data_IF_121568147971
#
_entry.id   IF_121568147971
#
_cell.length_a   1.000
_cell.length_b   1.000
_cell.length_c   1.000
_cell.angle_alpha   90.00
_cell.angle_beta   90.00
_cell.angle_gamma   90.00
#
_symmetry.space_group_name_H-M   'P 1'
#
loop_
_entity.id
_entity.type
_entity.pdbx_description
1 polymer ?
#
# COMPACT_ATOMS: atom_id res chain seq x y z
N UNK A 1 -46.78 -9.56 26.28
CA UNK A 1 -47.93 -8.84 27.70
C UNK A 1 -47.17 -7.64 26.91
N UNK A 2 -48.18 -7.07 27.40
CA UNK A 2 -48.72 -5.17 26.67
C UNK A 2 -47.43 -4.32 26.89
N UNK A 3 -47.72 -3.55 25.16
CA UNK A 3 -48.36 -2.58 24.70
C UNK A 3 -48.70 -1.61 25.86
N UNK A 4 -48.38 -0.62 24.88
CA UNK A 4 -48.70 0.79 25.71
C UNK A 4 -48.56 2.36 24.44
N UNK A 5 -49.22 2.53 23.61
CA UNK A 5 -49.59 3.78 22.81
C UNK A 5 -49.56 4.83 23.58
N UNK A 6 -49.98 5.91 22.99
CA UNK A 6 -50.47 7.35 23.06
C UNK A 6 -49.31 8.49 22.50
N UNK A 7 -49.59 9.06 20.99
CA UNK A 7 -50.76 9.85 20.84
C UNK A 7 -51.34 11.13 21.38
N UNK A 8 -51.35 12.17 20.63
CA UNK A 8 -52.20 13.34 20.48
C UNK A 8 -51.63 14.55 20.93
N UNK A 9 -51.38 15.54 19.73
CA UNK A 9 -52.45 16.53 18.91
C UNK A 9 -52.78 17.51 19.76
N UNK A 10 -52.62 18.98 19.17
CA UNK A 10 -53.61 20.05 18.42
C UNK A 10 -52.92 21.37 18.35
N UNK A 11 -53.14 21.81 17.22
CA UNK A 11 -53.06 23.27 17.02
C UNK A 11 -54.39 23.72 17.36
N UNK A 12 -54.90 25.00 16.83
CA UNK A 12 -54.01 26.21 16.45
C UNK A 12 -54.92 27.74 17.17
N UNK A 13 -54.81 28.97 16.47
CA UNK A 13 -55.25 29.80 16.71
C UNK A 13 -54.39 31.10 16.61
N UNK A 14 -54.21 32.02 15.41
CA UNK A 14 -54.77 33.48 15.38
C UNK A 14 -54.66 34.51 16.38
N UNK A 15 -54.93 36.08 15.98
CA UNK A 15 -54.99 36.72 15.46
C UNK A 15 -54.26 37.95 15.70
N UNK A 16 -54.20 38.83 14.80
CA UNK A 16 -54.00 40.25 14.55
C UNK A 16 -53.56 41.35 15.55
N UNK A 17 -53.27 42.09 14.44
CA UNK A 17 -53.07 43.13 14.43
C UNK A 17 -51.49 44.28 14.72
N UNK A 18 -51.64 45.02 13.53
CA UNK A 18 -51.83 46.32 13.40
C UNK A 18 -50.79 47.95 13.94
N UNK A 19 -49.40 48.00 12.83
CA UNK A 19 -48.92 49.47 12.72
C UNK A 19 -47.74 49.92 13.37
N UNK A 20 -46.94 50.85 12.89
CA UNK A 20 -46.18 51.86 12.62
C UNK A 20 -44.95 51.72 12.77
N UNK A 21 -44.41 52.56 11.61
CA UNK A 21 -43.72 53.70 11.31
C UNK A 21 -41.73 53.18 11.29
N UNK A 22 -41.69 53.41 10.14
CA UNK A 22 -40.43 53.73 9.82
C UNK A 22 -39.14 53.42 10.89
N UNK A 23 -38.06 53.06 10.81
CA UNK A 23 -36.55 53.69 10.52
C UNK A 23 -35.60 52.59 9.53
N UNK A 24 -35.26 53.61 8.69
CA UNK A 24 -33.80 52.79 7.91
C UNK A 24 -32.58 52.11 8.74
N UNK A 25 -32.20 51.30 8.26
CA UNK A 25 -30.90 50.52 8.23
C UNK A 25 -30.44 49.71 7.41
N UNK A 26 -29.54 50.10 6.78
CA UNK A 26 -28.84 49.15 5.50
C UNK A 26 -29.12 47.64 5.48
N UNK A 27 -29.38 46.84 4.74
CA UNK A 27 -30.04 45.80 3.98
C UNK A 27 -28.70 44.87 3.98
N UNK A 28 -27.89 44.37 4.76
CA UNK A 28 -26.73 42.85 3.92
C UNK A 28 -27.68 42.14 3.22
N UNK A 29 -27.99 42.00 1.74
CA UNK A 29 -28.48 40.73 0.84
C UNK A 29 -28.40 39.49 1.56
N UNK A 30 -29.29 38.83 1.65
CA UNK A 30 -29.09 37.39 2.15
C UNK A 30 -28.99 36.75 0.78
N UNK A 31 -28.27 35.92 0.32
CA UNK A 31 -28.07 35.37 -0.78
C UNK A 31 -29.58 34.21 -1.17
N UNK A 32 -30.45 34.54 -2.17
CA UNK A 32 -31.69 34.01 -2.41
C UNK A 32 -31.25 32.41 -2.46
N UNK A 33 -31.59 31.71 -1.99
CA UNK A 33 -32.39 30.28 -2.42
C UNK A 33 -31.70 29.60 -3.38
N UNK A 34 -31.21 28.34 -3.92
CA UNK A 34 -30.92 28.32 -5.27
C UNK A 34 -32.02 27.95 -5.88
N UNK A 35 -32.50 27.94 -7.06
CA UNK A 35 -33.67 27.64 -8.05
C UNK A 35 -34.11 26.56 -7.50
N UNK A 36 -35.07 25.91 -7.78
CA UNK A 36 -36.40 24.56 -7.59
C UNK A 36 -35.62 23.80 -8.71
N UNK A 37 -35.20 22.38 -9.23
CA UNK A 37 -35.36 21.61 -10.37
C UNK A 37 -35.92 21.95 -11.70
N UNK A 38 -37.55 22.35 -11.15
CA UNK A 38 -38.82 22.74 -12.32
C UNK A 38 -38.80 24.30 -13.24
N UNK A 39 -37.33 24.97 -11.82
CA UNK A 39 -37.43 26.35 -12.88
C UNK A 39 -36.40 26.58 -13.62
N UNK A 40 -35.18 25.28 -13.23
CA UNK A 40 -33.70 25.20 -13.79
C UNK A 40 -34.41 24.73 -15.00
N UNK A 41 -35.10 23.64 -15.34
CA UNK A 41 -35.57 23.28 -16.53
C UNK A 41 -36.46 23.94 -17.55
N UNK A 42 -37.39 25.16 -16.63
CA UNK A 42 -37.79 25.40 -17.65
C UNK A 42 -37.51 26.95 -19.13
N UNK A 43 -36.54 26.77 -18.72
CA UNK A 43 -35.71 27.42 -20.24
C UNK A 43 -35.90 29.12 -20.01
N UNK A 44 -36.34 29.45 -18.77
CA UNK A 44 -36.34 30.98 -18.95
C UNK A 44 -35.65 31.61 -17.66
N UNK A 45 -34.66 30.82 -16.94
CA UNK A 45 -33.80 31.38 -16.04
C UNK A 45 -32.52 31.92 -16.71
N UNK A 46 -32.28 31.72 -17.96
CA UNK A 46 -30.64 31.60 -18.64
C UNK A 46 -30.87 33.33 -19.21
N UNK A 47 -31.05 34.52 -18.00
CA UNK A 47 -30.25 35.80 -18.94
C UNK A 47 -28.70 35.84 -18.93
N UNK A 48 -28.05 35.79 -20.07
CA UNK A 48 -27.06 35.78 -20.28
C UNK A 48 -26.42 37.07 -19.41
N UNK A 49 -25.42 36.80 -18.72
CA UNK A 49 -24.90 38.17 -17.68
C UNK A 49 -25.00 38.41 -16.57
N UNK A 50 -25.53 37.33 -15.60
CA UNK A 50 -25.55 37.62 -14.32
C UNK A 50 -24.40 37.14 -13.38
N UNK A 51 -23.80 36.33 -13.69
CA UNK A 51 -22.77 35.78 -13.07
C UNK A 51 -20.88 35.36 -13.75
N UNK A 52 -20.17 36.10 -13.36
CA UNK A 52 -18.80 35.37 -14.24
C UNK A 52 -18.62 34.79 -13.40
N UNK A 53 -17.84 33.63 -14.54
CA UNK A 53 -17.52 32.45 -13.55
C UNK A 53 -16.11 32.44 -12.46
N UNK A 54 -16.43 31.80 -11.33
CA UNK A 54 -15.16 31.98 -10.14
C UNK A 54 -14.06 31.64 -10.94
N UNK A 55 -13.00 32.60 -10.99
CA UNK A 55 -11.51 32.12 -11.34
C UNK A 55 -11.11 31.49 -10.39
N UNK A 56 -10.46 30.07 -10.58
CA UNK A 56 -9.59 29.64 -9.45
C UNK A 56 -10.04 28.79 -8.51
N UNK A 57 -11.32 28.13 -8.73
CA UNK A 57 -11.88 26.59 -8.34
C UNK A 57 -10.82 25.57 -8.85
N UNK A 58 -9.37 24.39 -8.88
CA UNK A 58 -9.47 23.49 -9.08
C UNK A 58 -10.62 22.33 -8.88
N UNK A 59 -10.67 22.38 -10.30
CA UNK A 59 -12.32 20.83 -11.08
C UNK A 59 -11.25 19.57 -10.45
N UNK A 60 -11.92 18.85 -9.56
CA UNK A 60 -11.46 17.86 -9.21
C UNK A 60 -11.74 16.59 -10.53
N UNK A 61 -10.50 15.76 -10.69
CA UNK A 61 -10.86 15.28 -11.87
C UNK A 61 -12.14 14.35 -11.91
N UNK A 62 -13.05 13.72 -10.83
CA UNK A 62 -13.77 13.02 -10.67
C UNK A 62 -15.29 13.46 -10.92
N UNK A 63 -15.28 14.38 -11.68
CA UNK A 63 -16.58 15.04 -11.88
C UNK A 63 -17.12 15.42 -13.68
N UNK A 64 -15.72 14.75 -14.35
CA UNK A 64 -15.98 14.31 -15.96
C UNK A 64 -17.16 13.57 -15.61
N UNK A 65 -18.37 13.34 -16.02
CA UNK A 65 -19.15 12.14 -16.81
C UNK A 65 -18.94 12.19 -18.41
N UNK A 66 -18.25 11.64 -19.07
CA UNK A 66 -18.34 10.85 -20.14
C UNK A 66 -19.42 10.45 -20.52
N UNK A 67 -20.40 11.00 -20.93
CA UNK A 67 -21.77 10.58 -21.62
C UNK A 67 -20.83 9.07 -22.65
N UNK A 68 -21.15 7.88 -22.81
CA UNK A 68 -21.28 6.76 -23.27
C UNK A 68 -21.42 6.95 -24.69
N UNK A 69 -22.84 7.49 -25.09
CA UNK A 69 -23.27 7.86 -26.00
C UNK A 69 -22.75 8.90 -27.15
N UNK A 70 -21.64 9.69 -27.09
CA UNK A 70 -21.02 10.71 -27.72
C UNK A 70 -19.67 9.62 -28.88
N UNK A 71 -20.56 9.36 -30.46
CA UNK A 71 -19.82 8.60 -31.07
C UNK A 71 -18.83 9.54 -31.64
N UNK A 72 -17.04 9.12 -31.61
CA UNK A 72 -16.36 9.87 -32.00
C UNK A 72 -16.10 10.45 -33.96
N UNK A 73 -17.35 10.66 -34.43
CA UNK A 73 -17.21 11.26 -35.88
C UNK A 73 -18.13 12.69 -36.08
N UNK A 74 -17.77 13.62 -35.53
CA UNK A 74 -18.16 15.01 -36.08
C UNK A 74 -16.63 15.56 -35.88
N UNK A 75 -15.99 15.77 -36.85
CA UNK A 75 -15.00 16.41 -36.89
C UNK A 75 -15.23 18.17 -36.97
N UNK A 76 -15.12 18.82 -35.71
CA UNK A 76 -15.55 20.25 -35.38
C UNK A 76 -15.01 20.48 -34.40
N UNK A 77 -13.49 21.57 -34.27
CA UNK A 77 -13.83 22.53 -33.46
C UNK A 77 -13.03 21.79 -32.08
N UNK A 78 -12.10 20.65 -31.81
CA UNK A 78 -11.61 20.84 -30.37
C UNK A 78 -10.54 22.10 -30.94
N UNK A 79 -10.68 22.97 -29.06
CA UNK A 79 -9.99 23.93 -28.68
C UNK A 79 -8.65 23.01 -28.61
N UNK A 80 -7.90 23.93 -29.08
CA UNK A 80 -6.26 23.39 -28.77
C UNK A 80 -5.48 23.22 -27.33
N UNK A 81 -6.46 24.06 -26.36
CA UNK A 81 -6.05 23.99 -25.03
C UNK A 81 -6.36 22.66 -24.29
N UNK A 82 -7.43 22.06 -24.77
CA UNK A 82 -7.84 20.57 -23.88
C UNK A 82 -6.97 19.68 -24.39
N UNK A 83 -6.21 19.50 -25.16
CA UNK A 83 -5.14 18.54 -25.13
C UNK A 83 -4.11 18.73 -24.66
N UNK A 84 -3.46 19.97 -24.57
CA UNK A 84 -2.40 20.53 -23.95
C UNK A 84 -2.30 20.02 -22.61
N UNK A 85 -3.87 20.69 -22.13
CA UNK A 85 -3.86 20.18 -20.32
C UNK A 85 -4.08 18.61 -19.92
N UNK A 86 -4.83 18.24 -20.90
CA UNK A 86 -4.69 16.58 -20.19
C UNK A 86 -3.47 15.82 -20.93
N UNK A 87 -2.26 16.66 -21.61
CA UNK A 87 -0.99 16.17 -21.74
C UNK A 87 0.35 16.42 -20.74
N UNK A 88 -0.68 17.61 -20.29
CA UNK A 88 0.54 18.33 -19.41
C UNK A 88 0.00 17.40 -17.72
N UNK A 89 -1.29 17.07 -17.66
CA UNK A 89 -1.34 16.55 -16.44
C UNK A 89 -0.85 15.22 -16.28
N UNK A 90 -0.77 14.44 -17.51
CA UNK A 90 -0.55 12.92 -17.68
C UNK A 90 1.26 12.78 -17.57
N UNK A 91 1.98 14.23 -18.05
CA UNK A 91 3.55 13.97 -17.62
C UNK A 91 3.61 14.15 -15.85
N UNK A 92 3.35 15.14 -15.18
CA UNK A 92 3.04 15.67 -13.89
C UNK A 92 2.78 14.45 -13.39
N UNK A 93 1.88 13.28 -13.32
CA UNK A 93 1.59 12.31 -13.14
C UNK A 93 2.73 11.17 -12.79
N UNK A 94 3.27 10.90 -14.22
CA UNK A 94 4.32 10.51 -14.58
C UNK A 94 5.21 10.79 -13.77
N UNK A 95 5.82 11.89 -13.60
CA UNK A 95 7.04 12.34 -12.90
C UNK A 95 6.94 12.05 -11.37
N UNK A 96 5.78 12.38 -10.53
CA UNK A 96 5.47 11.97 -9.33
C UNK A 96 5.72 10.29 -9.06
N UNK A 97 5.01 10.07 -10.41
CA UNK A 97 5.30 8.44 -10.19
C UNK A 97 6.75 8.04 -10.03
N UNK A 98 7.48 8.54 -11.02
CA UNK A 98 9.04 8.40 -10.78
C UNK A 98 9.38 8.41 -9.53
N UNK A 99 9.59 9.50 -9.42
CA UNK A 99 10.06 10.17 -8.37
C UNK A 99 9.52 9.33 -7.24
N UNK A 100 8.32 8.62 -6.74
CA UNK A 100 8.11 7.44 -5.75
C UNK A 100 8.66 6.59 -5.90
N UNK A 101 8.66 5.82 -6.89
CA UNK A 101 9.35 4.48 -7.70
C UNK A 101 11.04 4.83 -7.20
N UNK A 102 11.86 6.06 -7.48
CA UNK A 102 12.71 6.09 -6.76
C UNK A 102 13.12 6.21 -5.73
N UNK A 103 12.28 7.03 -4.77
CA UNK A 103 12.55 6.91 -3.16
C UNK A 103 12.15 6.20 -2.68
N UNK A 104 11.00 5.08 -3.00
CA UNK A 104 10.74 3.33 -3.00
C UNK A 104 12.59 2.60 -2.92
N UNK A 105 12.67 2.43 -4.41
CA UNK A 105 13.82 1.41 -4.29
C UNK A 105 15.40 2.02 -3.66
N UNK A 106 15.33 3.34 -3.79
CA UNK A 106 16.26 4.24 -2.80
C UNK A 106 16.36 3.79 -1.16
N UNK A 107 14.88 3.04 -0.35
CA UNK A 107 15.05 3.34 0.44
C UNK A 107 15.30 1.58 0.94
N UNK A 108 14.75 1.00 -0.05
CA UNK A 108 14.75 -0.86 -0.19
C UNK A 108 16.52 -0.80 -0.23
N UNK A 109 17.15 -0.28 -1.02
CA UNK A 109 18.44 -0.38 -1.45
C UNK A 109 19.25 -0.20 -0.13
N UNK A 110 18.95 0.74 0.90
CA UNK A 110 19.71 0.73 2.09
C UNK A 110 19.32 0.11 3.09
N UNK A 111 17.98 -0.74 3.13
CA UNK A 111 17.92 -1.60 4.05
C UNK A 111 18.37 -2.60 3.52
N UNK A 112 18.73 -3.36 2.14
CA UNK A 112 18.96 -4.79 1.46
C UNK A 112 20.59 -4.27 2.47
N UNK A 113 20.92 -3.62 1.75
CA UNK A 113 22.36 -3.58 2.31
C UNK A 113 23.09 -3.10 3.60
N UNK A 114 22.05 -2.57 4.74
CA UNK A 114 22.13 -3.23 5.70
C UNK A 114 22.01 -4.54 6.48
N UNK A 115 21.25 -5.19 6.08
CA UNK A 115 20.59 -6.75 6.22
C UNK A 115 21.45 -7.18 5.98
N UNK A 116 22.17 -7.11 4.44
CA UNK A 116 23.20 -8.12 4.05
C UNK A 116 24.88 -7.84 4.87
N UNK A 117 24.95 -6.76 5.09
CA UNK A 117 25.70 -6.62 6.37
C UNK A 117 26.05 -7.25 7.48
N UNK A 118 24.60 -7.03 8.14
CA UNK A 118 24.30 -8.14 9.17
C UNK A 118 24.65 -9.67 9.08
N UNK A 119 24.00 -9.94 7.77
CA UNK A 119 23.76 -11.35 7.54
C UNK A 119 25.74 -11.85 7.23
N UNK A 120 26.24 -11.21 6.70
CA UNK A 120 27.74 -11.30 6.24
C UNK A 120 28.65 -11.28 7.31
N UNK A 121 27.94 -10.20 8.89
CA UNK A 121 28.78 -10.39 9.89
C UNK A 121 28.50 -11.57 10.64
N UNK A 122 26.87 -11.71 11.14
CA UNK A 122 26.49 -13.71 11.71
C UNK A 122 27.49 -14.87 10.97
N UNK A 123 27.42 -14.89 9.34
CA UNK A 123 27.98 -16.01 8.90
C UNK A 123 29.72 -15.76 8.48
N UNK A 124 30.43 -15.15 8.89
CA UNK A 124 32.21 -14.60 8.68
C UNK A 124 32.48 -14.47 10.03
N UNK A 125 31.76 -13.98 10.99
CA UNK A 125 32.77 -14.02 12.28
C UNK A 125 32.50 -14.92 13.25
N UNK A 126 32.91 -15.88 13.30
CA UNK A 126 32.94 -17.38 14.13
C UNK A 126 32.46 -16.73 15.59
N UNK A 127 33.00 -15.46 16.82
CA UNK A 127 32.64 -15.56 17.63
C UNK A 127 31.12 -14.44 17.43
N UNK A 128 30.97 -13.94 16.61
CA UNK A 128 29.47 -13.34 17.09
C UNK A 128 28.36 -14.23 16.53
N UNK A 129 29.01 -15.39 15.83
CA UNK A 129 27.98 -16.56 15.09
C UNK A 129 28.08 -17.58 16.14
N UNK A 130 28.95 -17.50 17.19
CA UNK A 130 29.17 -18.67 18.43
C UNK A 130 27.73 -18.07 19.42
N UNK A 131 28.35 -16.56 19.24
CA UNK A 131 27.35 -15.89 20.65
C UNK A 131 25.99 -15.80 20.27
N UNK A 132 25.78 -15.70 18.94
CA UNK A 132 24.03 -15.68 18.67
C UNK A 132 23.52 -16.69 18.70
N UNK A 133 24.40 -18.12 18.47
CA UNK A 133 23.54 -19.44 18.92
C UNK A 133 23.22 -19.69 20.22
N UNK A 134 24.50 -19.64 21.15
CA UNK A 134 24.17 -19.59 22.49
C UNK A 134 23.44 -18.66 23.17
N UNK A 135 22.91 -17.74 22.17
CA UNK A 135 21.77 -16.80 23.04
C UNK A 135 20.41 -16.85 22.58
N UNK A 136 19.50 -17.72 22.66
CA UNK A 136 18.36 -17.85 21.79
C UNK A 136 17.39 -16.40 22.12
N UNK A 137 17.52 -16.31 23.50
CA UNK A 137 16.52 -15.18 23.65
C UNK A 137 16.43 -13.75 22.60
N UNK A 138 17.74 -13.88 22.50
CA UNK A 138 17.41 -11.97 21.75
C UNK A 138 16.56 -12.65 20.16
N UNK A 139 17.14 -13.55 19.87
CA UNK A 139 15.94 -14.12 18.63
C UNK A 139 14.44 -14.26 19.14
N UNK A 140 13.94 -14.39 19.33
CA UNK A 140 12.46 -14.14 20.67
C UNK A 140 12.24 -12.52 20.44
N UNK A 141 13.36 -12.10 21.14
CA UNK A 141 13.16 -10.44 21.83
C UNK A 141 13.00 -9.75 19.79
N UNK A 142 13.68 -10.25 19.30
CA UNK A 142 13.81 -9.43 17.87
C UNK A 142 12.35 -10.13 17.10
N UNK A 143 12.09 -10.85 16.90
CA UNK A 143 10.76 -11.65 16.49
C UNK A 143 9.77 -10.70 16.77
N UNK A 144 9.56 -10.68 18.46
CA UNK A 144 8.58 -9.76 19.23
C UNK A 144 8.59 -8.13 18.44
N UNK A 145 9.74 -7.72 18.65
CA UNK A 145 10.17 -6.36 17.60
C UNK A 145 9.48 -6.03 16.32
N UNK A 146 9.90 -7.10 15.30
CA UNK A 146 9.78 -7.72 13.91
C UNK A 146 8.33 -7.06 14.22
N UNK A 147 7.19 -8.39 14.78
CA UNK A 147 6.06 -8.82 14.79
C UNK A 147 4.87 -7.71 15.05
N UNK A 148 5.33 -6.67 16.36
CA UNK A 148 4.93 -5.48 17.13
C UNK A 148 5.12 -4.14 15.73
N UNK A 149 6.39 -3.78 15.28
CA UNK A 149 6.48 -2.70 14.11
C UNK A 149 5.87 -3.48 12.76
N UNK A 150 5.96 -4.37 12.71
CA UNK A 150 5.14 -5.05 11.23
C UNK A 150 3.67 -4.66 11.55
N UNK A 151 3.06 -4.68 12.36
CA UNK A 151 1.41 -4.86 12.80
C UNK A 151 1.61 -2.81 12.52
N UNK A 152 2.25 -2.46 13.51
CA UNK A 152 2.35 -0.64 13.41
C UNK A 152 2.47 -0.32 12.14
N UNK A 153 3.57 -1.00 11.46
CA UNK A 153 3.89 -0.09 9.92
C UNK A 153 2.50 -0.54 8.58
N UNK A 154 1.75 -1.67 9.20
CA UNK A 154 0.76 -2.17 8.30
C UNK A 154 -0.72 -1.50 8.85
N UNK A 155 -0.94 -1.31 9.97
CA UNK A 155 -2.28 -1.06 10.69
C UNK A 155 -2.34 0.14 10.52
N UNK A 156 -1.67 0.59 11.01
CA UNK A 156 -1.74 2.27 11.04
C UNK A 156 -0.79 3.08 9.85
N UNK A 157 -2.13 3.69 9.23
CA UNK A 157 -1.24 4.22 8.17
C UNK A 157 -1.43 6.00 7.96
N UNK A 158 -1.73 6.51 9.65
CA UNK A 158 -1.44 7.75 10.10
C UNK A 158 0.17 7.66 10.50
N UNK A 159 0.56 6.73 11.16
CA UNK A 159 2.10 6.97 11.63
C UNK A 159 3.15 6.14 10.43
N UNK A 160 2.37 5.88 9.62
CA UNK A 160 3.50 5.24 8.32
C UNK A 160 3.33 6.44 7.47
N UNK A 161 2.73 7.43 7.07
CA UNK A 161 2.77 8.72 6.69
C UNK A 161 3.63 10.17 7.19
N UNK A 162 3.46 10.03 8.68
CA UNK A 162 3.87 11.24 9.84
C UNK A 162 5.71 10.94 9.58
N UNK A 163 6.55 11.83 9.53
CA UNK A 163 7.64 12.25 9.06
C UNK A 163 8.22 12.69 10.67
N UNK A 164 9.13 12.22 11.28
CA UNK A 164 10.10 11.28 10.94
C UNK A 164 9.65 9.83 11.68
N UNK A 165 8.47 9.67 12.80
CA UNK A 165 8.48 8.51 12.74
C UNK A 165 8.25 7.35 12.10
N UNK A 166 7.74 7.64 11.03
CA UNK A 166 7.79 6.36 9.91
C UNK A 166 9.52 5.65 9.78
N UNK A 167 10.54 6.46 9.43
CA UNK A 167 11.17 6.07 8.76
C UNK A 167 12.14 5.33 10.16
N UNK A 168 11.80 5.96 11.59
CA UNK A 168 12.36 5.23 12.74
C UNK A 168 11.74 3.79 12.67
N UNK A 169 9.94 3.77 12.86
CA UNK A 169 9.91 2.29 12.72
C UNK A 169 10.41 1.73 11.80
N UNK A 170 10.59 2.06 10.73
CA UNK A 170 10.96 1.50 9.52
C UNK A 170 12.57 0.68 9.63
N UNK A 171 13.19 1.84 10.48
CA UNK A 171 14.82 1.50 10.64
C UNK A 171 14.43 -0.04 11.92
N UNK A 172 13.59 0.52 12.73
CA UNK A 172 14.07 -0.70 14.26
C UNK A 172 13.16 -2.22 13.05
N UNK A 173 12.26 -2.12 12.47
CA UNK A 173 11.78 -3.11 11.78
C UNK A 173 12.78 -3.61 10.83
N UNK A 174 13.71 -3.09 10.19
CA UNK A 174 15.26 -3.59 8.98
C UNK A 174 16.05 -4.00 10.06
N UNK A 175 16.54 -3.37 11.51
CA UNK A 175 16.97 -3.87 12.09
C UNK A 175 16.74 -5.72 12.72
N UNK A 176 15.75 -5.69 12.96
CA UNK A 176 14.67 -6.55 13.97
C UNK A 176 14.42 -7.97 13.04
N UNK A 177 14.47 -7.97 11.62
CA UNK A 177 14.14 -8.64 10.64
C UNK A 177 15.92 -8.76 9.97
N UNK A 178 16.62 -7.73 10.15
CA UNK A 178 18.41 -8.38 9.58
C UNK A 178 18.90 -9.02 10.55
N UNK A 179 18.57 -9.44 11.76
CA UNK A 179 18.90 -9.64 13.10
C UNK A 179 18.34 -11.69 12.95
N UNK A 180 16.92 -11.43 12.52
CA UNK A 180 16.06 -12.53 12.34
C UNK A 180 16.72 -13.25 11.20
N UNK A 181 17.19 -12.79 9.78
CA UNK A 181 17.60 -13.39 8.75
C UNK A 181 19.25 -13.87 9.33
N UNK A 182 19.99 -12.76 9.63
CA UNK A 182 21.50 -13.35 10.20
C UNK A 182 21.59 -14.60 10.68
N UNK A 183 20.73 -14.49 12.10
CA UNK A 183 20.99 -15.37 12.83
C UNK A 183 20.37 -16.74 12.21
N UNK A 184 19.46 -16.79 11.58
CA UNK A 184 19.25 -18.42 10.59
C UNK A 184 20.07 -18.76 9.68
N UNK A 185 20.48 -17.44 8.89
CA UNK A 185 22.21 -17.55 7.95
C UNK A 185 22.63 -18.26 8.67
N UNK A 186 23.19 -18.14 10.26
CA UNK A 186 24.55 -18.60 10.87
C UNK A 186 24.17 -20.44 10.96
N UNK A 187 23.57 -20.85 10.44
CA UNK A 187 23.16 -22.24 11.41
C UNK A 187 23.76 -22.80 9.44
N UNK A 188 23.92 -22.23 8.67
CA UNK A 188 23.89 -22.84 7.11
C UNK A 188 25.70 -22.47 6.79
N UNK A 189 26.26 -23.61 6.38
CA UNK A 189 27.39 -22.78 5.30
C UNK A 189 27.91 -21.84 5.27
N UNK A 190 28.60 -20.73 4.79
CA UNK A 190 29.35 -19.73 4.47
C UNK A 190 28.96 -19.45 2.86
N UNK A 191 29.35 -21.00 2.06
CA UNK A 191 29.60 -20.73 0.54
C UNK A 191 27.94 -20.57 0.13
N UNK A 192 26.96 -21.57 0.80
CA UNK A 192 25.43 -22.02 0.78
C UNK A 192 24.85 -20.61 0.68
N UNK A 193 25.23 -19.32 1.79
CA UNK A 193 24.73 -18.28 2.53
C UNK A 193 25.12 -17.83 1.14
N UNK A 194 26.23 -17.70 0.30
CA UNK A 194 26.31 -16.70 -0.38
C UNK A 194 26.06 -16.85 -1.90
N UNK A 195 25.79 -18.14 -1.98
CA UNK A 195 25.39 -19.02 -3.11
C UNK A 195 23.98 -18.59 -2.79
N UNK A 196 23.38 -18.69 -2.54
CA UNK A 196 21.89 -18.28 -1.72
C UNK A 196 21.75 -16.78 -1.70
N UNK A 197 22.58 -15.77 -1.66
CA UNK A 197 22.44 -14.70 -1.88
C UNK A 197 22.34 -14.06 -3.52
N UNK A 198 23.18 -14.80 -4.03
CA UNK A 198 23.76 -14.69 -5.59
C UNK A 198 22.28 -15.01 -6.41
N UNK A 199 21.48 -16.00 -6.15
CA UNK A 199 20.62 -17.06 -6.42
C UNK A 199 19.06 -16.03 -6.42
N UNK A 200 19.26 -15.25 -5.43
CA UNK A 200 17.68 -14.32 -4.49
C UNK A 200 17.90 -13.29 -5.47
N UNK A 201 19.42 -12.47 -5.38
CA UNK A 201 19.75 -11.17 -6.86
C UNK A 201 19.48 -11.44 -7.81
N UNK A 202 19.34 -12.77 -8.54
CA UNK A 202 19.20 -12.83 -10.29
C UNK A 202 17.67 -13.14 -9.75
N UNK A 203 16.87 -13.98 -9.07
CA UNK A 203 15.49 -14.21 -8.96
C UNK A 203 14.57 -12.66 -8.78
N UNK A 204 14.94 -11.96 -8.04
CA UNK A 204 14.13 -11.02 -7.88
C UNK A 204 14.94 -9.86 -9.31
N UNK A 205 15.82 -9.24 -9.76
CA UNK A 205 16.20 -8.93 -10.95
C UNK A 205 14.99 -9.45 -11.90
N UNK A 206 14.87 -10.41 -12.35
CA UNK A 206 14.25 -11.13 -13.34
C UNK A 206 13.03 -10.95 -13.07
N UNK A 207 12.21 -11.36 -11.91
CA UNK A 207 10.94 -11.27 -11.54
C UNK A 207 10.32 -9.52 -11.84
N UNK A 208 11.70 -8.54 -11.13
CA UNK A 208 11.36 -7.17 -11.65
C UNK A 208 11.06 -6.73 -13.11
N UNK A 209 11.94 -7.11 -13.77
CA UNK A 209 12.15 -6.74 -15.36
C UNK A 209 10.81 -7.84 -15.71
N UNK A 210 10.16 -8.90 -15.50
CA UNK A 210 9.30 -9.44 -16.24
C UNK A 210 8.07 -8.67 -15.44
N UNK A 211 8.00 -8.72 -14.31
CA UNK A 211 6.67 -7.48 -13.67
C UNK A 211 6.59 -6.03 -14.49
N UNK A 212 7.71 -5.56 -15.40
CA UNK A 212 7.64 -4.32 -15.76
C UNK A 212 7.06 -4.66 -17.40
N UNK A 213 7.91 -5.90 -17.85
CA UNK A 213 7.57 -5.91 -19.10
C UNK A 213 5.76 -6.56 -19.39
N UNK A 214 5.72 -7.45 -18.78
CA UNK A 214 4.71 -8.44 -18.87
C UNK A 214 3.08 -7.83 -18.84
N UNK A 215 2.30 -8.16 -19.60
CA UNK A 215 0.97 -7.81 -19.77
C UNK A 215 0.25 -8.24 -18.81
N UNK A 216 0.65 -9.07 -18.23
CA UNK A 216 -0.58 -10.14 -17.06
C UNK A 216 -0.67 -9.56 -15.79
N UNK A 217 -1.62 -8.78 -15.28
CA UNK A 217 -1.83 -8.02 -14.06
C UNK A 217 -1.90 -9.16 -13.24
N UNK A 218 -0.79 -9.13 -12.43
CA UNK A 218 -1.05 -9.83 -11.03
C UNK A 218 -1.56 -8.70 -10.20
N UNK A 219 -1.87 -7.50 -9.88
CA UNK A 219 -2.64 -6.96 -9.04
C UNK A 219 -4.10 -7.57 -9.07
N UNK A 220 -4.58 -8.27 -10.11
CA UNK A 220 -6.35 -8.74 -9.79
C UNK A 220 -6.05 -10.12 -9.18
N UNK A 221 -4.78 -10.90 -8.58
CA UNK A 221 -5.25 -11.72 -8.45
C UNK A 221 -4.35 -11.61 -6.71
N UNK A 222 -5.00 -10.45 -6.20
CA UNK A 222 -4.52 -10.25 -4.85
C UNK A 222 -5.68 -11.55 -4.17
N UNK A 223 -6.56 -11.73 -4.40
CA UNK A 223 -7.75 -12.90 -3.62
C UNK A 223 -6.65 -13.84 -3.46
N UNK A 224 -6.05 -14.49 -4.74
CA UNK A 224 -5.44 -15.79 -4.43
C UNK A 224 -4.05 -16.30 -3.51
N UNK A 225 -3.55 -14.85 -3.73
CA UNK A 225 -2.24 -14.44 -2.83
C UNK A 225 -2.93 -14.49 -1.64
N UNK A 226 -3.60 -13.85 -1.13
CA UNK A 226 -4.05 -13.77 0.30
C UNK A 226 -4.18 -15.43 0.59
N UNK A 227 -4.56 -16.08 -0.03
CA UNK A 227 -5.10 -17.36 0.39
C UNK A 227 -4.09 -18.44 0.43
N UNK A 228 -3.10 -17.89 -0.46
CA UNK A 228 -1.80 -18.70 -0.42
C UNK A 228 -1.29 -18.47 1.02
N UNK A 229 -0.96 -17.07 1.30
CA UNK A 229 -0.41 -16.50 2.04
C UNK A 229 -0.39 -17.30 3.73
N UNK A 230 -2.19 -17.16 3.59
CA UNK A 230 -2.78 -18.37 4.68
C UNK A 230 -3.09 -19.88 4.74
N UNK A 231 -2.47 -20.56 3.80
CA UNK A 231 -2.08 -21.77 3.56
C UNK A 231 -0.63 -21.56 4.33
N UNK A 232 0.24 -21.09 3.77
CA UNK A 232 1.79 -21.21 4.37
C UNK A 232 1.44 -20.93 5.94
N UNK A 233 0.86 -19.51 5.95
CA UNK A 233 0.65 -19.28 7.73
C UNK A 233 0.64 -20.52 8.65
N UNK A 234 -0.64 -20.95 7.99
CA UNK A 234 -1.13 -22.25 9.00
C UNK A 234 -0.22 -23.55 8.72
N UNK A 235 0.09 -23.70 7.56
CA UNK A 235 1.35 -24.94 7.25
C UNK A 235 2.81 -24.98 8.36
N UNK A 236 2.86 -23.37 8.14
CA UNK A 236 4.15 -23.02 9.16
C UNK A 236 3.90 -23.05 10.98
N UNK A 237 2.38 -22.73 11.17
CA UNK A 237 2.42 -23.06 13.01
C UNK A 237 2.58 -24.58 12.71
N UNK A 238 2.01 -26.07 11.93
CA UNK A 238 1.73 -26.81 12.19
C UNK A 238 2.85 -27.14 12.21
N UNK A 239 3.98 -27.13 11.12
CA UNK A 239 5.36 -27.20 11.55
C UNK A 239 5.98 -26.92 12.70
N UNK A 240 5.95 -25.99 12.75
CA UNK A 240 6.61 -25.08 14.70
C UNK A 240 5.96 -26.47 15.46
N UNK A 241 4.85 -26.55 15.84
CA UNK A 241 4.33 -27.44 16.41
C UNK A 241 4.44 -28.51 16.51
N UNK A 242 5.33 -29.29 15.25
CA UNK A 242 5.64 -31.12 14.90
C UNK A 242 6.56 -30.95 14.96
N UNK A 243 7.80 -29.51 15.07
CA UNK A 243 9.09 -29.95 15.20
C UNK A 243 9.69 -30.24 16.25
N UNK A 244 9.60 -29.77 17.32
CA UNK A 244 9.79 -30.75 18.72
C UNK A 244 9.64 -32.32 18.97
N UNK A 245 8.37 -32.70 17.94
CA UNK A 245 8.21 -34.47 18.73
C UNK A 245 8.73 -34.94 17.39
N UNK A 246 8.85 -34.79 15.96
CA UNK A 246 8.74 -35.19 14.56
C UNK A 246 9.31 -34.46 13.66
N UNK A 247 10.78 -34.32 13.72
CA UNK A 247 11.06 -33.75 12.24
C UNK A 247 11.34 -34.61 10.62
N UNK A 248 10.52 -34.08 9.95
CA UNK A 248 10.28 -34.63 8.60
C UNK A 248 11.02 -33.63 7.53
N UNK A 249 12.17 -34.08 7.54
CA UNK A 249 12.78 -33.06 6.36
C UNK A 249 12.21 -33.17 4.74
N UNK A 250 12.07 -33.59 4.13
CA UNK A 250 11.22 -33.79 3.15
C UNK A 250 9.90 -32.53 2.97
N UNK A 251 9.16 -32.54 3.79
CA UNK A 251 7.90 -31.93 4.51
C UNK A 251 8.47 -30.48 4.78
N UNK A 252 9.79 -30.04 5.25
CA UNK A 252 10.28 -28.82 5.20
C UNK A 252 10.34 -28.19 4.18
N UNK A 253 10.75 -29.24 3.16
CA UNK A 253 11.20 -28.53 2.17
C UNK A 253 10.37 -28.22 1.17
N UNK A 254 9.34 -28.99 1.24
CA UNK A 254 7.93 -28.90 0.25
C UNK A 254 7.56 -27.41 0.69
N UNK A 255 7.66 -27.06 2.25
CA UNK A 255 7.04 -25.64 2.54
C UNK A 255 8.21 -24.92 2.13
N UNK A 256 9.37 -25.33 1.89
CA UNK A 256 10.02 -23.70 1.73
C UNK A 256 10.16 -23.95 0.42
N UNK A 257 9.87 -24.59 -0.47
CA UNK A 257 10.06 -24.27 -2.08
C UNK A 257 8.54 -23.50 -2.11
N UNK A 258 7.37 -23.92 -1.55
CA UNK A 258 5.70 -23.28 -1.40
C UNK A 258 6.12 -22.03 -0.95
N UNK A 259 6.68 -21.72 -0.26
CA UNK A 259 7.36 -20.14 0.83
C UNK A 259 7.72 -19.63 -0.57
N UNK A 260 8.84 -19.64 -0.85
CA UNK A 260 9.70 -19.24 -2.20
C UNK A 260 8.82 -18.64 -3.42
N UNK A 261 8.36 -19.73 -3.92
CA UNK A 261 6.98 -19.14 -5.20
C UNK A 261 6.35 -18.26 -4.70
N UNK A 262 4.95 -18.93 -3.50
CA UNK A 262 4.63 -17.53 -2.97
C UNK A 262 5.03 -16.06 -2.64
N UNK A 263 6.54 -15.83 -1.68
CA UNK A 263 6.67 -14.65 -2.30
C UNK A 263 7.50 -14.14 -3.40
N UNK A 264 7.61 -14.78 -4.17
CA UNK A 264 8.05 -14.56 -5.51
C UNK A 264 7.08 -13.97 -6.22
N UNK A 265 6.24 -14.68 -6.68
CA UNK A 265 4.77 -13.76 -6.84
C UNK A 265 3.76 -12.80 -6.18
N UNK A 266 4.37 -12.65 -4.47
CA UNK A 266 4.03 -11.44 -3.79
C UNK A 266 5.27 -10.26 -4.13
N UNK A 267 6.32 -10.66 -4.85
CA UNK A 267 7.26 -9.96 -5.29
C UNK A 267 6.83 -9.39 -6.68
N UNK A 268 6.11 -9.94 -7.57
CA UNK A 268 5.87 -9.50 -8.56
C UNK A 268 4.46 -8.63 -8.67
N UNK A 269 3.50 -9.37 -7.55
CA UNK A 269 2.26 -8.42 -7.56
C UNK A 269 2.81 -6.46 -6.86
N UNK A 270 3.73 -6.95 -5.67
CA UNK A 270 4.08 -5.43 -5.03
C UNK A 270 4.87 -4.28 -6.06
N UNK A 271 5.35 -5.26 -7.09
CA UNK A 271 6.25 -4.72 -8.13
C UNK A 271 5.58 -3.61 -9.04
N UNK A 272 4.27 -4.22 -9.25
CA UNK A 272 3.39 -4.10 -10.21
C UNK A 272 2.44 -3.08 -9.22
N UNK A 273 2.11 -3.07 -8.31
CA UNK A 273 1.06 -2.13 -6.98
C UNK A 273 1.97 -0.81 -7.13
N UNK A 274 3.64 -0.91 -7.30
CA UNK A 274 4.38 0.14 -7.07
C UNK A 274 4.23 1.05 -8.70
N UNK A 275 4.25 0.33 -9.67
CA UNK A 275 4.35 1.06 -10.88
C UNK A 275 2.86 1.72 -11.49
N UNK A 276 2.03 1.30 -10.35
CA UNK A 276 0.45 2.16 -10.65
C UNK A 276 0.05 2.13 -12.11
N UNK A 277 0.36 1.39 -13.03
CA UNK A 277 -0.29 1.10 -14.47
C UNK A 277 -1.25 0.29 -14.77
N UNK A 278 -1.54 -0.65 -13.33
CA UNK A 278 -2.66 -1.98 -13.54
C UNK A 278 -4.17 -1.60 -13.09
N UNK A 279 -4.81 -2.51 -12.56
CA UNK A 279 -6.39 -2.41 -11.70
C UNK A 279 -5.91 -2.06 -10.42
N UNK A 280 -4.57 -1.75 -9.52
CA UNK A 280 -4.43 -1.75 -8.52
C UNK A 280 -3.34 -1.25 -8.18
N UNK A 281 -3.23 0.23 -7.70
CA UNK A 281 -2.18 1.07 -7.66
C UNK A 281 -1.71 2.13 -5.93
N UNK A 282 -0.62 1.79 -5.86
CA UNK A 282 -0.60 2.72 -4.40
C UNK A 282 0.18 3.92 -4.18
N UNK A 283 -0.75 4.66 -3.57
CA UNK A 283 -0.05 6.28 -3.44
C UNK A 283 1.32 6.34 -3.15
N UNK A 284 1.10 7.73 -3.78
CA UNK A 284 2.86 8.00 -3.78
C UNK A 284 3.35 8.46 -2.15
N UNK A 285 2.56 8.55 -1.62
CA UNK A 285 2.78 8.67 0.25
C UNK A 285 2.73 7.68 0.27
N UNK A 286 2.48 6.28 0.23
CA UNK A 286 2.69 5.27 0.70
C UNK A 286 4.19 4.34 0.44
N UNK A 287 4.92 5.49 0.37
CA UNK A 287 6.57 5.09 0.31
C UNK A 287 7.18 3.79 0.86
N UNK A 288 6.76 4.10 2.20
CA UNK A 288 7.72 3.32 3.45
C UNK A 288 6.54 2.07 3.09
N UNK A 289 5.27 2.00 2.68
CA UNK A 289 4.60 0.66 2.81
C UNK A 289 4.73 -0.22 1.38
N UNK A 290 5.13 0.17 0.48
CA UNK A 290 6.31 0.05 -0.98
C UNK A 290 7.43 -0.83 -0.59
N UNK A 291 8.14 0.62 0.19
CA UNK A 291 9.35 -0.31 0.35
C UNK A 291 9.51 -1.50 1.50
N UNK A 292 8.43 -1.34 2.62
CA UNK A 292 8.61 -2.38 3.45
C UNK A 292 7.79 -3.75 2.72
N UNK A 293 6.79 -4.27 1.64
CA UNK A 293 6.37 -5.16 1.38
C UNK A 293 7.59 -5.69 0.78
N UNK A 294 8.05 -5.14 -0.52
CA UNK A 294 9.33 -5.56 -1.81
C UNK A 294 10.24 -5.87 -0.55
N UNK A 295 10.65 -5.40 0.54
CA UNK A 295 11.86 -5.84 1.09
C UNK A 295 11.16 -6.93 1.97
N UNK A 296 10.16 -7.45 2.30
CA UNK A 296 9.75 -8.49 2.94
C UNK A 296 9.88 -9.80 2.33
N UNK A 297 9.58 -9.30 0.91
CA UNK A 297 9.32 -10.72 -0.20
C UNK A 297 10.90 -10.94 -0.15
N UNK A 298 11.63 -10.14 -0.44
CA UNK A 298 13.01 -10.34 -0.77
C UNK A 298 13.73 -10.87 0.10
N UNK A 299 13.50 -10.83 1.68
CA UNK A 299 14.42 -11.54 2.56
C UNK A 299 13.41 -12.93 2.63
N UNK A 300 12.10 -12.59 2.48
CA UNK A 300 11.52 -14.84 2.41
C UNK A 300 12.25 -15.03 1.28
N UNK A 301 12.46 -14.78 0.41
CA UNK A 301 12.51 -15.26 -0.79
C UNK A 301 14.17 -16.30 -0.20
N UNK A 302 14.97 -14.94 -0.28
CA UNK A 302 16.81 -15.32 0.33
C UNK A 302 16.21 -16.76 1.44
N UNK A 303 15.43 -16.07 2.24
CA UNK A 303 15.25 -17.51 3.37
C UNK A 303 14.60 -18.55 3.17
N UNK A 304 13.70 -18.91 2.03
CA UNK A 304 13.01 -20.22 1.54
C UNK A 304 14.15 -20.61 0.75
N UNK A 305 15.01 -20.14 -0.15
CA UNK A 305 16.00 -20.44 -1.29
C UNK A 305 17.28 -21.01 0.12
N UNK A 306 17.20 -20.59 1.45
CA UNK A 306 18.83 -20.95 1.78
C UNK A 306 18.18 -22.34 2.56
N UNK A 307 16.67 -22.32 2.79
CA UNK A 307 16.41 -23.39 3.57
C UNK A 307 16.45 -25.00 2.72
N UNK A 308 16.18 -24.55 1.29
CA UNK A 308 16.48 -25.37 0.15
C UNK A 308 17.17 -26.17 -0.25
N UNK A 309 17.89 -25.23 -0.16
CA UNK A 309 19.63 -25.25 -1.11
C UNK A 309 20.82 -24.98 0.01
N UNK A 310 20.67 -24.77 1.12
CA UNK A 310 21.91 -24.51 1.94
C UNK A 310 22.01 -25.93 2.94
N UNK A 311 23.05 -26.20 2.94
CA UNK A 311 23.80 -27.23 3.93
C UNK A 311 24.18 -26.86 5.37
N UNK A 312 23.71 -27.49 6.46
CA UNK A 312 23.58 -26.94 7.48
C UNK A 312 25.57 -27.47 7.88
N UNK A 313 25.57 -26.70 9.19
CA UNK A 313 26.98 -26.67 9.77
C UNK A 313 26.73 -28.29 10.79
N UNK A 314 27.06 -29.10 10.47
CA UNK A 314 27.11 -29.98 11.57
C UNK A 314 27.87 -29.64 13.17
#
# INVERSE_FOLDING_TARGET
MTQGKLSVNNKPANSDGQQGSEEKKDSATVPSAPPTYEEATSGEGLKAGAFPPPMNVPLHPNWAYVDPSSSPNDGRGGYPGDTEMITSYSWDDQIVRNAFIRKVYTILLLQLLFTFGIVALFTFCDPVKEYIRLNPAWYWASLGVFLITYLILVCCSEVRRYYPWNLILLCIFTLSMAYLTGMISSFYNTKSVLMCLGITALVCFTVTIFSFQTKYDFTSCAGLLFVLVMVLLFSGIILAIMLPFHYIPWLHTIYAVLGAIVFTMFLAFDTQLLMGNRSYALSPEEYIFGALNIYIDIVYIFTYLLQITGSTQE
#
